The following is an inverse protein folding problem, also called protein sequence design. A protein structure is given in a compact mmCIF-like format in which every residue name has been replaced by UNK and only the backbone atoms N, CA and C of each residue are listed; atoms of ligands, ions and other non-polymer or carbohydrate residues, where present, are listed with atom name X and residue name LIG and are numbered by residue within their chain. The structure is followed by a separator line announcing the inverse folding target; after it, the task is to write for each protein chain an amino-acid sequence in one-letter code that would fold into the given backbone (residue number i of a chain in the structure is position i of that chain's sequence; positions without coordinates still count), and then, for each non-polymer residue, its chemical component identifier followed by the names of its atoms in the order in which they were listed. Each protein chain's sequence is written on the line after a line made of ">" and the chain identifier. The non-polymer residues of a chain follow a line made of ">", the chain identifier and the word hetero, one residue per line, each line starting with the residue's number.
data_IF_645165029423
#
_entry.id   IF_645165029423
#
_cell.length_a   1.000
_cell.length_b   1.000
_cell.length_c   1.000
_cell.angle_alpha   90.00
_cell.angle_beta   90.00
_cell.angle_gamma   90.00
#
_symmetry.space_group_name_H-M   'P 1'
#
loop_
_entity.id
_entity.type
_entity.pdbx_description
1 polymer ?
#
# COMPACT_ATOMS: atom_id res chain seq x y z
N UNK A 1 11.04 15.73 -9.62
CA UNK A 1 10.17 15.96 -8.97
C UNK A 1 9.85 14.99 -8.03
N UNK A 2 9.50 13.72 -8.29
CA UNK A 2 9.30 12.30 -7.73
C UNK A 2 9.88 12.10 -6.67
N UNK A 3 11.49 12.85 -6.05
CA UNK A 3 11.63 12.87 -4.58
C UNK A 3 10.90 13.06 -3.96
N UNK A 4 10.64 14.37 -3.98
CA UNK A 4 9.92 15.08 -2.94
C UNK A 4 8.81 14.51 -2.72
N UNK A 5 7.83 13.88 -4.00
CA UNK A 5 6.57 13.43 -4.03
C UNK A 5 6.89 12.13 -2.41
N UNK A 6 7.82 11.00 -2.94
CA UNK A 6 8.15 10.24 -1.75
C UNK A 6 8.52 10.32 -0.56
N UNK A 7 8.88 11.27 -0.33
CA UNK A 7 9.07 11.73 0.34
C UNK A 7 8.15 12.80 1.89
N UNK A 8 7.47 12.99 0.80
CA UNK A 8 6.20 13.74 1.57
C UNK A 8 5.16 12.40 1.60
N UNK A 9 5.16 11.54 1.05
CA UNK A 9 4.07 10.32 1.26
C UNK A 9 4.95 9.75 2.58
N UNK A 10 5.97 9.70 2.31
CA UNK A 10 6.59 8.49 3.63
C UNK A 10 6.85 9.49 4.67
N UNK A 11 6.71 10.81 5.12
CA UNK A 11 6.65 11.79 6.04
C UNK A 11 4.86 11.78 6.69
N UNK A 12 4.45 11.22 5.52
CA UNK A 12 2.78 11.46 5.94
C UNK A 12 1.92 10.01 6.71
N UNK A 13 2.34 9.21 5.84
CA UNK A 13 2.06 8.08 6.05
C UNK A 13 2.70 7.58 6.85
N UNK A 14 4.70 7.31 6.94
CA UNK A 14 5.21 6.72 8.16
C UNK A 14 5.14 6.93 9.42
N UNK A 15 4.37 8.34 9.89
CA UNK A 15 3.87 8.47 11.18
C UNK A 15 2.70 7.91 11.53
N UNK A 16 1.76 7.90 11.07
CA UNK A 16 0.70 6.92 11.00
C UNK A 16 0.97 4.82 10.72
N UNK A 17 1.80 5.11 10.47
CA UNK A 17 2.65 3.20 10.27
C UNK A 17 3.20 3.08 11.34
N UNK A 18 4.17 4.03 11.82
CA UNK A 18 4.78 3.57 12.71
C UNK A 18 3.94 3.22 13.60
N UNK A 19 3.16 4.23 14.59
CA UNK A 19 2.04 4.63 15.33
C UNK A 19 0.47 2.76 15.47
N UNK A 20 0.53 2.45 14.13
CA UNK A 20 0.34 0.78 13.63
C UNK A 20 1.25 0.17 14.46
N UNK A 21 2.42 0.09 14.08
CA UNK A 21 2.86 -0.74 14.07
C UNK A 21 3.62 -1.35 15.60
N UNK A 22 3.66 0.15 16.44
CA UNK A 22 4.13 0.16 18.10
C UNK A 22 2.49 -0.71 18.32
N UNK A 23 0.91 0.29 18.04
CA UNK A 23 0.02 -0.33 18.80
C UNK A 23 0.01 -1.92 18.53
N UNK A 24 0.25 -2.84 17.55
CA UNK A 24 0.50 -4.36 16.76
C UNK A 24 0.89 -4.79 18.37
N UNK A 25 2.33 -4.07 18.29
CA UNK A 25 3.87 -5.00 18.92
C UNK A 25 3.07 -4.30 20.65
N UNK A 26 2.73 -3.60 20.47
CA UNK A 26 2.21 -3.67 22.48
C UNK A 26 1.00 -4.37 22.67
N UNK A 27 0.03 -4.70 22.03
CA UNK A 27 -1.19 -5.72 22.30
C UNK A 27 -0.36 -6.82 22.00
N UNK A 28 0.77 -7.28 20.68
CA UNK A 28 1.36 -8.56 21.31
C UNK A 28 2.29 -8.67 22.26
N UNK A 29 3.05 -7.57 22.59
CA UNK A 29 3.20 -8.10 23.95
C UNK A 29 2.27 -8.21 25.18
N UNK A 30 1.60 -7.89 25.08
CA UNK A 30 0.88 -7.64 26.65
C UNK A 30 0.31 -9.49 26.19
N UNK A 31 -0.04 -9.71 24.92
CA UNK A 31 -1.19 -10.84 25.14
C UNK A 31 0.23 -11.85 25.36
N UNK A 32 1.24 -11.93 24.94
CA UNK A 32 2.33 -12.77 25.49
C UNK A 32 2.75 -12.99 26.99
N UNK A 33 2.66 -11.75 27.41
CA UNK A 33 2.35 -11.42 29.00
C UNK A 33 1.86 -12.13 30.10
N UNK A 34 0.48 -11.57 29.71
CA UNK A 34 -0.89 -12.67 29.87
C UNK A 34 -0.42 -14.33 29.91
N UNK A 35 -0.07 -14.74 28.25
CA UNK A 35 0.29 -16.09 28.57
C UNK A 35 1.08 -16.42 29.41
N UNK A 36 2.02 -15.86 29.17
CA UNK A 36 3.07 -15.93 30.20
C UNK A 36 3.31 -16.41 31.65
N UNK A 37 1.87 -15.37 32.26
CA UNK A 37 1.54 -15.38 33.77
C UNK A 37 0.61 -16.58 33.76
N UNK A 38 0.01 -17.11 32.63
CA UNK A 38 -1.11 -18.07 33.07
C UNK A 38 -0.21 -19.46 33.22
N UNK A 39 1.20 -19.32 31.84
CA UNK A 39 1.64 -20.61 32.25
C UNK A 39 2.57 -20.43 33.67
N UNK A 40 3.01 -19.91 34.18
CA UNK A 40 3.69 -19.42 35.54
C UNK A 40 2.46 -20.36 36.36
N UNK A 41 1.00 -19.92 36.24
CA UNK A 41 -0.18 -20.29 37.07
C UNK A 41 -0.43 -21.86 37.06
N UNK A 42 0.09 -22.00 35.71
CA UNK A 42 -0.45 -23.34 35.36
C UNK A 42 0.80 -24.34 35.54
N UNK A 43 1.91 -23.90 35.53
CA UNK A 43 2.86 -24.55 36.75
C UNK A 43 2.92 -25.09 38.26
N UNK A 44 2.15 -24.06 38.56
CA UNK A 44 1.24 -24.14 40.20
C UNK A 44 0.31 -25.27 40.50
N UNK A 45 -0.74 -25.11 39.18
CA UNK A 45 -1.67 -25.97 39.17
C UNK A 45 -1.98 -27.43 38.50
N UNK A 46 -1.34 -28.65 38.79
CA UNK A 46 -1.20 -29.60 38.13
C UNK A 46 -2.88 -30.08 37.11
N UNK A 47 -2.90 -29.57 36.34
CA UNK A 47 -4.22 -29.72 35.74
C UNK A 47 -3.98 -30.75 34.75
N UNK A 48 -4.93 -31.77 35.14
CA UNK A 48 -5.46 -33.33 34.00
C UNK A 48 -6.10 -32.90 33.07
N UNK A 49 -6.81 -32.13 32.45
CA UNK A 49 -7.69 -31.54 31.80
C UNK A 49 -6.76 -31.93 30.23
N UNK A 50 -7.17 -32.52 29.38
CA UNK A 50 -6.78 -32.94 27.98
C UNK A 50 -7.16 -31.26 27.21
N UNK A 51 -6.12 -31.16 27.08
CA UNK A 51 -6.09 -29.59 26.23
C UNK A 51 -5.58 -30.17 24.66
N UNK A 52 -7.35 -29.97 24.01
CA UNK A 52 -7.03 -30.22 22.53
C UNK A 52 -6.45 -28.92 21.93
N UNK A 53 -5.68 -29.05 21.21
CA UNK A 53 -5.00 -28.02 20.59
C UNK A 53 -5.82 -28.14 19.54
N UNK A 54 -6.76 -27.09 19.21
CA UNK A 54 -7.37 -26.55 17.69
C UNK A 54 -5.82 -25.68 17.31
N UNK A 55 -4.66 -26.12 16.79
CA UNK A 55 -3.82 -25.55 16.03
C UNK A 55 -4.39 -24.76 14.69
N UNK A 56 -4.62 -23.66 14.28
CA UNK A 56 -4.65 -23.31 13.22
C UNK A 56 -4.03 -23.69 12.21
N UNK A 57 -3.94 -23.99 10.93
CA UNK A 57 -2.85 -24.52 9.89
C UNK A 57 -2.33 -22.96 9.38
N UNK A 58 -1.16 -22.47 9.81
CA UNK A 58 -0.34 -21.70 9.01
C UNK A 58 0.27 -21.21 7.89
N UNK A 59 -0.89 -22.56 6.72
CA UNK A 59 -0.83 -22.37 5.62
C UNK A 59 -1.66 -21.24 5.32
N UNK A 60 -2.74 -21.07 5.89
CA UNK A 60 -3.77 -19.93 5.52
C UNK A 60 -2.72 -18.74 5.39
N UNK A 61 -2.17 -18.36 6.48
CA UNK A 61 -1.31 -17.07 6.06
C UNK A 61 -0.62 -16.87 5.50
N UNK A 62 0.25 -18.35 5.04
CA UNK A 62 1.48 -18.10 4.16
C UNK A 62 0.44 -17.95 2.80
N UNK A 63 -0.42 -18.66 2.45
CA UNK A 63 -1.32 -18.15 1.70
C UNK A 63 -1.69 -16.66 0.94
N UNK A 64 -2.28 -16.20 1.83
CA UNK A 64 -2.71 -14.74 2.30
C UNK A 64 -1.29 -13.66 1.69
N UNK A 65 0.08 -13.92 2.65
CA UNK A 65 0.81 -13.03 2.45
C UNK A 65 1.11 -13.09 0.92
N UNK A 66 1.17 -14.20 0.48
CA UNK A 66 1.87 -14.58 -1.11
C UNK A 66 0.74 -13.94 -2.08
N UNK A 67 -0.34 -14.15 -1.86
CA UNK A 67 -1.46 -13.30 -3.06
C UNK A 67 -1.17 -11.95 -3.05
N UNK A 68 -1.15 -11.57 -1.30
CA UNK A 68 -1.54 -10.27 -1.10
C UNK A 68 -0.02 -9.53 -1.64
N UNK A 69 1.49 -10.15 -1.69
CA UNK A 69 2.43 -9.62 -2.40
C UNK A 69 2.61 -9.95 -3.76
N UNK A 70 1.95 -11.09 -4.30
CA UNK A 70 1.78 -10.60 -6.01
C UNK A 70 0.89 -9.76 -5.96
N UNK A 71 -0.11 -9.57 -5.50
CA UNK A 71 -1.18 -8.34 -5.84
C UNK A 71 -0.22 -6.87 -6.17
N UNK A 72 0.00 -6.33 -5.38
CA UNK A 72 1.03 -5.43 -4.58
C UNK A 72 2.39 -5.21 -5.73
N UNK A 73 2.81 -6.41 -5.98
CA UNK A 73 3.99 -6.36 -7.34
C UNK A 73 3.50 -6.15 -8.43
N UNK A 74 2.49 -6.59 -8.97
CA UNK A 74 1.60 -6.63 -10.55
C UNK A 74 1.35 -5.01 -10.40
N UNK A 75 0.56 -4.73 -9.54
CA UNK A 75 0.10 -3.08 -9.36
C UNK A 75 1.22 -2.23 -9.73
N UNK A 76 2.19 -2.08 -8.70
CA UNK A 76 3.41 -2.12 -8.84
C UNK A 76 4.44 -1.75 -10.36
N UNK A 77 4.11 -3.07 -10.79
CA UNK A 77 5.25 -2.84 -12.05
C UNK A 77 4.10 -2.45 -13.30
N UNK A 78 3.11 -2.42 -13.22
CA UNK A 78 1.90 -1.61 -14.05
C UNK A 78 1.47 0.01 -14.01
N UNK A 79 2.52 0.21 -12.62
CA UNK A 79 2.34 2.37 -12.31
C UNK A 79 3.53 2.59 -13.16
N UNK A 80 4.35 1.30 -12.82
CA UNK A 80 5.94 1.60 -13.82
C UNK A 80 6.07 2.05 -15.13
N UNK A 81 4.98 1.52 -15.72
CA UNK A 81 4.52 1.34 -17.31
C UNK A 81 4.01 2.29 -17.49
N UNK A 82 3.86 3.39 -17.22
CA UNK A 82 3.03 4.62 -17.32
C UNK A 82 3.66 5.84 -18.43
N UNK A 83 5.02 5.68 -18.40
CA UNK A 83 6.19 6.48 -19.25
C UNK A 83 5.70 6.20 -20.52
N UNK A 84 4.88 5.41 -21.23
CA UNK A 84 4.13 5.52 -22.74
C UNK A 84 3.29 6.80 -22.59
N UNK A 85 2.49 7.48 -21.72
CA UNK A 85 1.48 8.26 -21.73
C UNK A 85 2.24 9.58 -22.55
N UNK A 86 2.03 10.02 -23.88
CA UNK A 86 2.03 10.77 -24.76
C UNK A 86 2.23 12.12 -24.16
N UNK A 87 2.41 13.25 -23.99
CA UNK A 87 2.28 14.30 -23.13
C UNK A 87 1.04 14.84 -23.96
N UNK A 88 0.01 15.56 -23.27
CA UNK A 88 -1.23 15.84 -23.65
C UNK A 88 -1.18 17.55 -23.56
N UNK A 89 -1.01 18.16 -24.57
CA UNK A 89 -1.64 20.01 -24.69
C UNK A 89 -3.02 20.04 -24.57
N UNK A 90 -3.39 21.02 -23.36
CA UNK A 90 -5.23 21.65 -23.82
C UNK A 90 -4.84 22.47 -24.90
N UNK A 91 -5.73 22.28 -25.68
CA UNK A 91 -6.11 23.54 -26.51
C UNK A 91 -7.44 24.26 -26.45
N UNK A 92 -7.42 25.61 -25.75
CA UNK A 92 -8.83 26.09 -25.46
C UNK A 92 -9.37 26.10 -26.72
N UNK A 93 -10.95 26.66 -26.05
CA UNK A 93 -11.77 26.94 -27.43
C UNK A 93 -11.25 28.25 -28.13
N UNK A 94 -10.91 28.60 -29.44
CA UNK A 94 -10.68 29.24 -29.61
C UNK A 94 -11.74 29.50 -31.31
N UNK A 95 -12.08 30.96 -32.15
CA UNK A 95 -12.78 30.65 -33.24
C UNK A 95 -11.35 31.18 -34.09
N UNK A 96 -12.12 30.38 -34.82
CA UNK A 96 -11.36 30.19 -36.14
C UNK A 96 -11.38 31.08 -37.77
N UNK A 97 -10.57 30.99 -38.31
CA UNK A 97 -10.13 31.95 -38.94
C UNK A 97 -11.72 32.48 -40.14
N UNK A 98 -12.46 31.09 -40.42
CA UNK A 98 -13.88 31.45 -40.92
C UNK A 98 -14.96 32.02 -39.95
N UNK A 99 -14.61 32.31 -39.04
CA UNK A 99 -15.31 32.39 -37.97
C UNK A 99 -16.62 31.76 -36.99
N UNK A 100 -15.87 30.16 -37.16
CA UNK A 100 -16.30 29.36 -36.70
C UNK A 100 -16.34 29.27 -35.24
N UNK A 101 -16.60 28.40 -33.99
CA UNK A 101 -16.80 28.23 -32.55
C UNK A 101 -15.39 26.87 -32.71
N UNK A 102 -14.01 26.42 -32.61
CA UNK A 102 -13.64 25.44 -32.24
C UNK A 102 -13.83 25.01 -30.76
N UNK A 103 -14.83 23.73 -30.71
CA UNK A 103 -14.37 23.42 -29.34
C UNK A 103 -12.87 22.65 -28.51
N UNK A 104 -13.06 23.30 -27.53
CA UNK A 104 -11.32 22.71 -26.13
C UNK A 104 -11.29 21.31 -26.81
N UNK A 105 -10.24 21.29 -27.25
CA UNK A 105 -9.39 19.61 -27.15
C UNK A 105 -8.15 19.34 -26.57
N UNK A 106 -8.22 17.68 -26.89
CA UNK A 106 -6.70 17.29 -26.45
C UNK A 106 -5.89 17.12 -27.50
N UNK A 107 -4.79 17.95 -27.27
CA UNK A 107 -3.67 17.56 -29.11
C UNK A 107 -2.74 17.30 -28.11
N UNK A 108 -1.46 16.06 -28.82
CA UNK A 108 -0.55 15.74 -28.54
C UNK A 108 0.72 16.65 -28.59
N UNK A 109 1.22 16.78 -27.76
CA UNK A 109 2.56 17.57 -27.09
C UNK A 109 3.65 17.19 -28.65
N UNK A 110 3.49 18.31 -29.12
CA UNK A 110 5.01 17.86 -30.03
C UNK A 110 6.33 17.86 -29.74
N UNK A 111 7.13 17.28 -29.51
CA UNK A 111 8.28 16.90 -29.14
C UNK A 111 9.22 18.06 -28.79
N UNK A 112 9.73 18.74 -28.11
CA UNK A 112 11.02 19.45 -27.77
C UNK A 112 11.96 19.30 -28.45
N UNK A 113 11.71 19.85 -29.85
CA UNK A 113 13.04 19.88 -30.93
C UNK A 113 14.46 20.24 -30.01
N UNK A 114 14.96 19.77 -29.92
CA UNK A 114 16.47 20.80 -28.88
C UNK A 114 17.17 21.61 -30.04
N UNK A 115 16.77 22.77 -29.65
CA UNK A 115 17.92 23.78 -30.04
C UNK A 115 19.21 24.29 -29.43
#
# INVERSE_FOLDING_TARGET
>A
MFRNILVSIFFFVGPALLMFLARNLTVMGMIWLKNRQRRARQQQVIDITPIHKHSHPNWYVIIVVIVSLTCAVTVFLELQKKDEVVPQEYVPAYTDETGSIVPGHWRPKAPETDQ
#
